data_IF_224908981449
#
_entry.id   IF_224908981449
#
_cell.length_a   1.000
_cell.length_b   1.000
_cell.length_c   1.000
_cell.angle_alpha   90.00
_cell.angle_beta   90.00
_cell.angle_gamma   90.00
#
_symmetry.space_group_name_H-M   'P 1'
#
loop_
_entity.id
_entity.type
_entity.pdbx_description
1 polymer ?
#
# COMPACT_ATOMS: atom_id res chain seq x y z
N UNK A 1 4.56 1.88 -11.10
CA UNK A 1 3.81 0.99 -11.43
C UNK A 1 2.97 -0.16 -10.64
N UNK A 2 4.26 -0.98 -9.60
CA UNK A 2 3.43 -2.03 -8.96
C UNK A 2 2.85 -1.25 -7.33
N UNK A 3 3.34 -0.28 -6.86
CA UNK A 3 1.81 0.22 -5.98
C UNK A 3 0.40 0.27 -6.50
N UNK A 4 0.59 0.77 -7.41
CA UNK A 4 -1.26 1.05 -8.82
C UNK A 4 -1.61 -0.92 -8.74
N UNK A 5 -0.87 -1.80 -9.09
CA UNK A 5 -0.99 -3.15 -9.22
C UNK A 5 -1.42 -3.18 -8.10
N UNK A 6 -1.30 -3.35 -6.71
CA UNK A 6 -1.15 -3.93 -5.84
C UNK A 6 -2.62 -3.24 -5.05
N UNK A 7 -2.64 -2.01 -5.20
CA UNK A 7 -3.97 -1.20 -4.84
C UNK A 7 -5.30 -2.02 -5.84
N UNK A 8 -5.10 -2.12 -7.22
CA UNK A 8 -5.93 -2.57 -8.28
C UNK A 8 -6.32 -4.28 -7.65
N UNK A 9 -5.49 -5.49 -7.31
CA UNK A 9 -5.64 -6.33 -7.14
C UNK A 9 -6.49 -6.44 -5.92
N UNK A 10 -5.98 -5.94 -4.68
CA UNK A 10 -6.41 -5.77 -3.47
C UNK A 10 -8.03 -5.24 -3.23
N UNK A 11 -8.17 -4.01 -4.33
CA UNK A 11 -9.92 -3.98 -4.46
C UNK A 11 -10.90 -4.82 -4.99
N UNK A 12 -10.49 -5.84 -5.90
CA UNK A 12 -10.45 -7.25 -6.97
C UNK A 12 -10.59 -7.83 -5.85
N UNK A 13 -10.08 -7.98 -4.45
CA UNK A 13 -10.02 -9.25 -3.67
C UNK A 13 -10.88 -8.82 -2.79
N UNK A 14 -11.83 -7.24 -2.73
CA UNK A 14 -12.25 -6.95 -1.35
C UNK A 14 -11.56 -6.98 -0.37
N UNK A 15 -9.90 -6.54 -0.42
CA UNK A 15 -9.41 -6.26 0.90
C UNK A 15 -9.12 -4.71 0.79
N UNK A 16 -9.27 -3.87 -0.07
CA UNK A 16 -9.63 -2.39 0.04
C UNK A 16 -11.04 -2.13 -0.39
N UNK A 17 -12.10 -1.21 0.72
CA UNK A 17 -13.16 -1.17 0.08
C UNK A 17 -13.61 0.72 0.84
N UNK A 18 -12.82 0.90 0.65
CA UNK A 18 -12.29 2.86 0.88
C UNK A 18 -13.08 3.20 -0.57
N UNK A 19 -14.07 4.19 -0.72
CA UNK A 19 -15.11 4.45 -1.67
C UNK A 19 -14.79 5.98 -1.75
N UNK A 20 -14.61 6.36 -2.61
CA UNK A 20 -14.68 8.13 -3.13
C UNK A 20 -12.92 8.00 -3.93
N UNK A 21 -13.05 9.29 -4.16
CA UNK A 21 -11.40 9.60 -4.76
C UNK A 21 -10.85 10.05 -3.35
N UNK A 22 -9.69 9.05 -3.34
CA UNK A 22 -8.56 9.35 -2.41
C UNK A 22 -7.21 9.41 -2.70
N UNK A 23 -6.34 10.31 -2.23
CA UNK A 23 -4.94 9.82 -2.40
C UNK A 23 -4.18 8.94 -1.22
N UNK A 24 -3.83 8.25 -1.89
CA UNK A 24 -3.41 7.47 -1.20
C UNK A 24 -2.27 7.17 -0.23
N UNK A 25 -2.63 8.45 1.09
CA UNK A 25 -2.11 8.66 2.02
C UNK A 25 -2.98 8.11 3.51
N UNK A 26 -3.97 7.65 3.01
CA UNK A 26 -4.81 7.16 4.24
C UNK A 26 -4.40 5.85 4.63
N UNK A 27 -4.23 5.32 6.10
CA UNK A 27 -3.67 3.82 6.32
C UNK A 27 -4.27 3.03 6.32
N UNK A 28 -5.96 2.60 5.80
CA UNK A 28 -6.16 1.65 4.74
C UNK A 28 -6.01 1.80 3.86
N UNK A 29 -5.12 2.25 2.85
CA UNK A 29 -4.53 2.05 1.64
C UNK A 29 -2.99 1.88 1.78
N UNK A 30 -2.49 2.64 2.62
CA UNK A 30 -1.18 2.75 2.66
C UNK A 30 -0.67 1.53 3.71
N UNK A 31 -0.86 1.04 4.94
CA UNK A 31 -0.86 0.03 5.04
C UNK A 31 -0.86 -1.55 4.27
N UNK A 32 -1.96 -1.73 3.86
CA UNK A 32 -1.60 -3.16 2.96
C UNK A 32 -1.02 -3.17 1.29
N UNK A 33 -0.82 -1.92 0.88
CA UNK A 33 0.26 -1.56 0.25
C UNK A 33 1.31 -1.79 0.54
N UNK A 34 2.27 -1.63 1.18
CA UNK A 34 3.47 -1.38 1.53
C UNK A 34 3.58 -2.86 2.13
N UNK A 35 2.77 -3.25 3.29
CA UNK A 35 2.67 -5.05 3.43
C UNK A 35 2.99 -6.13 2.33
N UNK A 36 2.41 -5.38 1.09
CA UNK A 36 2.98 -6.18 -0.08
C UNK A 36 3.80 -6.11 -1.54
N UNK A 37 3.97 -4.97 -1.03
CA UNK A 37 5.41 -4.43 -1.66
C UNK A 37 6.79 -5.09 -0.61
N UNK A 38 6.39 -5.51 0.78
CA UNK A 38 7.68 -6.13 1.72
C UNK A 38 7.57 -7.73 0.75
N UNK A 39 6.22 -8.22 0.52
CA UNK A 39 6.87 -9.86 -0.19
C UNK A 39 7.14 -9.58 -1.52
N UNK A 40 7.37 -8.71 -2.19
CA UNK A 40 8.26 -8.41 -3.60
C UNK A 40 9.33 -7.59 -2.93
N UNK A 41 9.96 -7.55 -2.02
CA UNK A 41 11.36 -7.64 -1.63
C UNK A 41 11.90 -6.04 -1.50
N UNK A 42 10.56 -4.90 -1.37
CA UNK A 42 10.56 -3.41 -1.62
C UNK A 42 9.96 -3.50 0.20
N UNK A 43 11.09 -2.69 0.99
CA UNK A 43 11.28 -2.67 2.38
C UNK A 43 11.98 -0.97 2.39
N UNK A 44 10.88 -0.51 3.28
CA UNK A 44 11.84 1.61 3.86
C UNK A 44 12.27 0.80 5.26
N UNK A 45 13.73 1.22 5.30
CA UNK A 45 14.48 0.96 6.68
C UNK A 45 14.39 2.55 7.09
N UNK A 46 13.87 2.90 8.01
CA UNK A 46 14.36 4.28 8.57
C UNK A 46 14.90 4.14 9.42
N UNK A 47 16.09 5.61 9.56
CA UNK A 47 17.10 5.66 10.34
C UNK A 47 16.97 7.28 11.24
N UNK A 48 16.88 6.80 12.09
CA UNK A 48 17.23 8.17 13.17
C UNK A 48 18.80 8.50 13.20
N UNK A 49 18.78 9.59 12.70
CA UNK A 49 20.44 10.39 12.83
C UNK A 49 20.22 10.78 14.35
N UNK A 50 21.40 9.94 14.68
CA UNK A 50 22.06 10.53 16.18
C UNK A 50 22.07 12.41 16.65
#
# INVERSE_FOLDING_TARGET
>A
GLPLGIAAKLILENKLTVTGLHIPIITEIYEPVLKELEQHGIQFNEVEGL
#
